data_IF_384586571393
#
_entry.id   IF_384586571393
#
_cell.length_a   1.000
_cell.length_b   1.000
_cell.length_c   1.000
_cell.angle_alpha   90.00
_cell.angle_beta   90.00
_cell.angle_gamma   90.00
#
_symmetry.space_group_name_H-M   'P 1'
#
loop_
_entity.id
_entity.type
_entity.pdbx_description
1 polymer ?
#
# COMPACT_ATOMS: atom_id res chain seq x y z
N UNK A 1 -23.38 31.12 37.15
CA UNK A 1 -23.54 30.07 36.82
C UNK A 1 -23.30 29.94 35.34
N UNK A 2 -24.33 31.08 34.73
CA UNK A 2 -24.57 30.59 32.95
C UNK A 2 -23.52 30.97 32.65
N UNK A 3 -22.72 31.79 32.47
CA UNK A 3 -21.84 31.93 31.33
C UNK A 3 -20.71 30.56 31.71
N UNK A 4 -20.25 30.18 32.56
CA UNK A 4 -19.66 28.45 32.94
C UNK A 4 -20.32 27.28 31.48
N UNK A 5 -22.11 27.27 32.28
CA UNK A 5 -22.98 26.78 31.14
C UNK A 5 -22.68 26.80 29.51
N UNK A 6 -22.03 28.18 29.26
CA UNK A 6 -22.48 28.31 27.97
C UNK A 6 -21.09 27.88 27.33
N UNK A 7 -19.55 28.47 28.13
CA UNK A 7 -18.49 27.83 27.96
C UNK A 7 -18.64 26.47 27.61
N UNK A 8 -18.43 25.35 28.93
CA UNK A 8 -19.03 24.01 28.46
C UNK A 8 -19.54 23.92 27.64
N UNK A 9 -20.87 24.33 26.95
CA UNK A 9 -21.52 23.96 25.86
C UNK A 9 -21.20 24.63 24.81
N UNK A 10 -20.43 25.28 24.67
CA UNK A 10 -19.50 25.22 23.31
C UNK A 10 -18.34 24.66 22.98
N UNK A 11 -17.57 23.94 23.68
CA UNK A 11 -16.52 23.12 23.98
C UNK A 11 -17.24 21.97 23.93
N UNK A 12 -17.77 21.36 24.15
CA UNK A 12 -19.16 20.11 23.55
C UNK A 12 -19.36 20.47 22.34
N UNK A 13 -19.78 21.90 21.42
CA UNK A 13 -19.98 21.36 20.04
C UNK A 13 -19.31 21.43 19.17
N UNK A 14 -18.10 22.24 19.68
CA UNK A 14 -16.81 21.91 19.01
C UNK A 14 -16.23 20.70 19.06
N UNK A 15 -16.16 20.04 20.06
CA UNK A 15 -15.52 18.86 20.14
C UNK A 15 -16.55 17.69 19.64
N UNK A 16 -17.58 18.15 19.23
CA UNK A 16 -18.62 17.20 18.58
C UNK A 16 -18.08 17.45 17.26
N UNK A 17 -18.10 18.92 16.62
CA UNK A 17 -17.58 18.83 15.76
C UNK A 17 -16.61 18.59 15.15
N UNK A 18 -15.24 18.64 15.46
CA UNK A 18 -14.16 17.95 15.97
C UNK A 18 -14.12 16.41 15.44
N UNK A 19 -15.06 15.67 16.20
CA UNK A 19 -15.29 14.34 15.76
C UNK A 19 -15.34 14.07 15.04
N UNK A 20 -17.08 14.93 14.51
CA UNK A 20 -17.69 14.75 13.30
C UNK A 20 -16.90 14.42 11.88
N UNK A 21 -15.63 16.06 12.10
CA UNK A 21 -14.93 15.97 10.69
C UNK A 21 -13.49 14.67 10.97
N UNK A 22 -13.45 14.20 12.03
CA UNK A 22 -12.40 13.25 12.19
C UNK A 22 -13.31 11.63 11.55
N UNK A 23 -14.52 11.87 11.93
CA UNK A 23 -15.38 10.54 11.18
C UNK A 23 -15.41 10.88 9.72
N UNK A 24 -15.97 12.72 9.31
CA UNK A 24 -15.85 12.46 7.87
C UNK A 24 -14.91 12.39 6.76
N UNK A 25 -14.13 12.76 7.90
CA UNK A 25 -12.40 11.94 6.29
C UNK A 25 -11.85 10.67 6.43
N UNK A 26 -12.61 9.80 7.06
CA UNK A 26 -12.57 8.32 7.30
C UNK A 26 -13.71 7.32 6.79
N UNK A 27 -14.79 8.34 6.21
CA UNK A 27 -15.99 7.56 5.67
C UNK A 27 -16.14 7.68 4.33
N UNK A 28 -15.40 8.53 3.26
CA UNK A 28 -15.51 9.36 2.13
C UNK A 28 -15.23 7.90 1.57
N UNK A 29 -15.88 7.92 -0.13
CA UNK A 29 -15.95 7.16 -1.17
C UNK A 29 -14.70 6.90 -1.62
N UNK A 30 -13.44 5.93 -2.11
CA UNK A 30 -12.65 6.06 -2.73
C UNK A 30 -12.28 7.03 -3.77
N UNK A 31 -11.64 7.86 -4.15
CA UNK A 31 -11.61 8.73 -5.26
C UNK A 31 -10.44 7.76 -6.07
N UNK A 32 -10.12 7.36 -7.02
CA UNK A 32 -10.00 6.39 -8.35
C UNK A 32 -8.55 7.48 -8.73
N UNK A 33 -7.59 8.34 -7.86
CA UNK A 33 -6.90 9.13 -8.33
C UNK A 33 -5.45 9.08 -7.66
N UNK A 34 -4.50 8.86 -8.03
CA UNK A 34 -3.07 9.07 -7.81
C UNK A 34 -2.89 10.43 -7.17
N UNK A 35 -2.21 10.34 -5.83
CA UNK A 35 -1.86 11.96 -4.99
C UNK A 35 -0.63 11.71 -3.87
N UNK A 36 0.01 12.47 -3.83
CA UNK A 36 1.17 12.32 -3.12
C UNK A 36 0.98 13.65 -2.10
N UNK A 37 -0.11 14.19 -1.39
CA UNK A 37 -0.83 15.65 -0.70
C UNK A 37 0.48 15.18 0.59
N UNK A 38 1.02 14.62 1.19
CA UNK A 38 1.94 14.25 2.38
C UNK A 38 3.35 14.27 2.12
N UNK A 39 4.01 14.93 0.86
CA UNK A 39 5.23 15.12 0.73
C UNK A 39 6.12 14.10 0.62
N UNK A 40 5.35 12.98 0.80
CA UNK A 40 6.25 11.46 0.81
C UNK A 40 6.74 10.79 -0.22
N UNK A 41 6.62 11.45 -1.52
CA UNK A 41 6.81 11.02 -2.59
C UNK A 41 6.57 9.29 -2.87
N UNK A 42 5.33 8.88 -2.34
CA UNK A 42 4.65 7.55 -2.47
C UNK A 42 4.81 6.62 -3.84
N UNK A 43 5.56 6.08 -3.97
CA UNK A 43 5.24 5.48 -4.87
C UNK A 43 5.51 3.72 -5.07
N UNK A 44 4.71 2.68 -5.61
CA UNK A 44 4.54 1.80 -5.70
C UNK A 44 5.37 0.99 -6.98
N UNK A 45 6.78 -0.13 -6.99
CA UNK A 45 7.24 -0.16 -8.33
C UNK A 45 6.87 -1.83 -8.10
N UNK A 46 6.26 -2.36 -9.21
CA UNK A 46 6.30 -4.18 -9.43
C UNK A 46 7.09 -4.10 -10.42
N UNK A 47 8.15 -5.31 -10.23
CA UNK A 47 9.19 -5.75 -10.78
C UNK A 47 8.87 -7.52 -11.02
N UNK A 48 8.30 -7.74 -12.53
CA UNK A 48 7.86 -8.66 -12.92
C UNK A 48 9.21 -9.54 -12.87
N UNK A 49 9.16 -10.73 -12.12
CA UNK A 49 10.23 -11.68 -11.75
C UNK A 49 10.46 -12.69 -12.89
N UNK A 50 11.50 -13.19 -13.51
CA UNK A 50 11.52 -14.30 -14.93
C UNK A 50 10.39 -15.41 -14.51
N UNK A 51 9.94 -15.48 -15.01
CA UNK A 51 8.51 -16.51 -15.30
C UNK A 51 7.37 -16.60 -14.09
N UNK A 52 7.02 -15.32 -14.04
CA UNK A 52 6.19 -14.87 -13.20
C UNK A 52 4.74 -15.65 -13.29
N UNK A 53 3.77 -15.82 -12.20
CA UNK A 53 2.65 -16.41 -12.49
C UNK A 53 1.21 -15.23 -12.61
N UNK A 54 2.24 -13.88 -13.12
CA UNK A 54 1.08 -12.76 -12.33
C UNK A 54 2.26 -11.62 -14.01
N UNK A 55 1.44 -11.09 -14.80
CA UNK A 55 1.93 -9.90 -15.48
C UNK A 55 1.58 -8.84 -15.43
N UNK A 56 2.63 -7.64 -15.38
CA UNK A 56 1.99 -6.22 -15.64
C UNK A 56 2.43 -5.96 -17.27
N UNK A 57 0.90 -4.93 -17.10
CA UNK A 57 1.02 -4.02 -18.33
C UNK A 57 1.38 -2.58 -18.20
N UNK A 58 2.61 -2.35 -18.33
CA UNK A 58 2.92 -0.81 -18.15
C UNK A 58 2.25 0.38 -18.95
N UNK A 59 1.73 -0.06 -20.25
CA UNK A 59 0.92 0.61 -20.94
C UNK A 59 -0.59 0.77 -20.40
N UNK A 60 -1.05 -0.05 -19.71
CA UNK A 60 -2.15 -0.24 -18.90
C UNK A 60 -2.58 -0.20 -17.38
N UNK A 61 -1.22 -0.05 -16.62
CA UNK A 61 -0.98 0.17 -15.44
C UNK A 61 -1.65 -0.64 -14.68
N UNK A 62 -1.69 -2.22 -15.50
CA UNK A 62 -2.50 -2.84 -15.06
C UNK A 62 -2.26 -4.43 -14.77
N UNK A 63 -2.52 -5.36 -13.95
CA UNK A 63 -1.93 -6.37 -13.17
C UNK A 63 -2.56 -7.56 -13.24
N UNK A 64 -2.19 -8.26 -13.95
CA UNK A 64 -3.16 -9.90 -14.43
C UNK A 64 -2.56 -10.89 -13.59
N UNK A 65 -2.60 -11.48 -12.71
CA UNK A 65 -2.76 -12.75 -11.79
C UNK A 65 -3.57 -13.45 -11.48
N UNK A 66 -2.93 -14.62 -11.73
CA UNK A 66 -3.87 -16.00 -11.37
C UNK A 66 -4.15 -16.22 -9.47
N UNK A 67 -5.49 -16.59 -9.17
CA UNK A 67 -5.72 -17.00 -8.03
C UNK A 67 -4.53 -17.87 -7.44
N UNK A 68 -4.40 -17.28 -5.82
CA UNK A 68 -3.63 -17.83 -4.69
C UNK A 68 -2.17 -17.71 -5.75
N UNK A 69 -1.75 -16.98 -6.37
CA UNK A 69 -0.28 -16.79 -6.71
C UNK A 69 -0.24 -15.25 -5.72
N UNK A 70 1.13 -14.85 -5.82
CA UNK A 70 1.86 -14.20 -4.82
C UNK A 70 2.61 -13.16 -6.00
N UNK A 71 2.06 -11.82 -5.47
CA UNK A 71 2.82 -10.53 -6.17
C UNK A 71 3.63 -9.54 -5.09
N UNK A 72 4.64 -9.21 -5.44
CA UNK A 72 5.70 -8.43 -4.48
C UNK A 72 5.12 -7.05 -5.34
N UNK A 73 4.97 -6.17 -4.38
CA UNK A 73 5.08 -4.72 -4.32
C UNK A 73 6.30 -4.16 -3.61
N UNK A 74 6.91 -3.01 -4.71
CA UNK A 74 8.21 -2.02 -3.42
C UNK A 74 7.18 -0.91 -3.02
N UNK A 75 6.86 -1.14 -2.10
CA UNK A 75 6.47 0.07 -1.78
C UNK A 75 7.75 1.36 -1.18
N UNK A 76 7.75 2.41 -1.79
CA UNK A 76 9.01 3.65 -1.76
C UNK A 76 8.15 4.63 -1.47
N UNK A 77 8.80 5.27 -0.20
CA UNK A 77 8.69 6.47 0.46
C UNK A 77 9.80 6.92 0.87
N UNK A 78 9.47 8.66 0.87
CA UNK A 78 10.64 9.64 1.70
C UNK A 78 10.51 9.68 2.65
N UNK A 79 11.36 9.32 3.29
CA UNK A 79 11.34 9.68 5.05
C UNK A 79 11.18 11.14 5.35
N UNK A 80 10.31 11.28 6.05
CA UNK A 80 10.08 13.27 6.65
C UNK A 80 10.61 13.39 8.51
N UNK A 81 11.13 14.18 8.97
CA UNK A 81 11.27 14.37 10.24
C UNK A 81 10.46 15.30 10.45
N UNK A 82 9.90 15.29 11.83
CA UNK A 82 10.15 14.02 12.61
C UNK A 82 9.40 12.19 12.32
N UNK A 83 10.23 11.77 12.47
CA UNK A 83 9.87 10.52 11.91
C UNK A 83 8.29 10.21 12.41
N UNK A 84 7.34 9.65 11.39
CA UNK A 84 6.16 9.51 12.02
C UNK A 84 5.56 7.81 11.61
N UNK A 85 5.06 7.28 12.28
CA UNK A 85 4.54 6.24 11.84
C UNK A 85 3.64 6.07 10.76
N UNK A 86 4.18 5.26 9.77
CA UNK A 86 3.11 5.05 8.23
C UNK A 86 2.31 4.03 8.10
N UNK A 87 1.24 3.81 8.07
CA UNK A 87 0.75 2.45 7.32
C UNK A 87 0.18 2.66 6.41
N UNK A 88 0.23 1.50 5.41
CA UNK A 88 -0.10 1.30 4.38
C UNK A 88 -1.49 0.51 4.41
N UNK A 89 -2.73 0.97 3.63
CA UNK A 89 -4.39 0.86 3.51
C UNK A 89 -4.05 0.22 2.01
N UNK A 90 -4.68 -1.32 1.97
CA UNK A 90 -4.77 -1.18 0.70
C UNK A 90 -5.97 -2.48 0.50
N UNK A 91 -6.72 -1.78 -0.37
CA UNK A 91 -8.07 -2.57 -0.55
C UNK A 91 -8.42 -2.66 -2.10
N UNK A 92 -9.59 -3.31 -2.57
CA UNK A 92 -9.66 -3.30 -4.00
C UNK A 92 -11.47 -2.66 -4.18
N UNK A 93 -11.37 -1.92 -5.40
CA UNK A 93 -12.49 -1.39 -5.54
C UNK A 93 -12.98 -1.56 -7.45
N UNK A 94 -14.19 -1.32 -7.46
CA UNK A 94 -14.53 -1.57 -8.89
C UNK A 94 -14.25 -0.10 -9.66
N UNK A 95 -13.85 -0.33 -10.41
CA UNK A 95 -13.44 0.58 -11.16
C UNK A 95 -14.56 1.90 -11.83
N UNK A 96 -15.78 1.44 -12.21
CA UNK A 96 -16.89 2.64 -12.58
C UNK A 96 -17.92 2.04 -11.64
N UNK A 97 -17.91 1.39 -9.91
CA UNK A 97 -18.79 1.65 -8.98
C UNK A 97 -17.79 1.45 -7.81
N UNK A 98 -17.35 3.20 -7.53
CA UNK A 98 -16.91 2.46 -6.63
C UNK A 98 -17.48 2.63 -5.14
N UNK A 99 -18.60 2.87 -4.92
CA UNK A 99 -19.73 2.77 -4.01
C UNK A 99 -20.35 0.91 -3.72
N UNK A 100 -19.65 0.01 -4.65
CA UNK A 100 -19.70 -1.13 -4.01
C UNK A 100 -18.58 -1.92 -3.34
N UNK A 101 -18.41 -2.72 -2.25
CA UNK A 101 -17.37 -3.15 -1.74
C UNK A 101 -17.39 -4.51 -2.71
N UNK A 102 -15.90 -4.77 -3.03
CA UNK A 102 -15.67 -5.80 -3.71
C UNK A 102 -15.44 -6.81 -2.52
N UNK A 103 -16.64 -8.11 -2.73
CA UNK A 103 -17.00 -9.01 -2.15
C UNK A 103 -15.93 -10.90 -2.44
N UNK A 104 -15.80 -11.14 -1.56
CA UNK A 104 -14.81 -12.47 -1.99
C UNK A 104 -16.28 -13.51 -1.83
N UNK A 105 -16.50 -14.48 -3.27
CA UNK A 105 -17.89 -15.04 -3.61
C UNK A 105 -18.15 -16.29 -2.32
N UNK A 106 -19.32 -16.63 -2.07
CA UNK A 106 -19.52 -17.54 -1.44
C UNK A 106 -18.80 -19.26 -1.28
N UNK A 107 -18.61 -19.94 -2.96
CA UNK A 107 -17.79 -20.42 -3.38
C UNK A 107 -16.70 -20.89 -3.07
N UNK A 108 -15.54 -19.82 -2.77
CA UNK A 108 -14.92 -19.42 -2.15
C UNK A 108 -14.60 -19.49 -0.56
N UNK A 109 -15.50 -19.06 -0.07
CA UNK A 109 -15.93 -18.92 1.24
C UNK A 109 -15.55 -19.89 1.88
N UNK A 110 -16.55 -21.01 1.26
CA UNK A 110 -16.83 -22.73 2.08
C UNK A 110 -15.73 -23.12 1.54
N UNK A 111 -14.97 -23.09 0.74
CA UNK A 111 -14.10 -24.50 0.72
C UNK A 111 -12.50 -23.92 1.08
N UNK A 112 -12.71 -22.48 2.54
CA UNK A 112 -11.33 -21.96 3.04
C UNK A 112 -11.37 -22.84 4.20
N UNK A 113 -10.41 -23.38 5.08
CA UNK A 113 -10.64 -23.88 6.24
C UNK A 113 -10.76 -22.94 7.47
N UNK A 114 -12.45 -23.59 8.19
CA UNK A 114 -12.15 -22.50 9.55
C UNK A 114 -11.18 -22.52 10.25
N UNK A 115 -10.17 -23.05 10.15
CA UNK A 115 -8.86 -23.23 10.82
C UNK A 115 -8.23 -21.53 11.24
N UNK A 116 -9.03 -20.60 10.48
CA UNK A 116 -8.20 -19.09 9.91
C UNK A 116 -9.33 -18.65 11.37
N UNK A 117 -8.78 -18.16 12.52
CA UNK A 117 -9.30 -17.26 13.78
C UNK A 117 -9.98 -16.14 13.39
N UNK A 118 -9.14 -15.40 12.30
CA UNK A 118 -9.87 -14.13 12.31
C UNK A 118 -10.63 -13.91 11.37
N UNK A 119 -12.40 -14.23 11.28
CA UNK A 119 -13.31 -13.97 10.35
C UNK A 119 -13.14 -12.73 9.03
N UNK A 120 -12.42 -11.47 9.77
CA UNK A 120 -12.62 -10.45 8.64
C UNK A 120 -11.32 -10.88 7.72
N UNK A 121 -10.13 -11.56 8.11
CA UNK A 121 -8.99 -12.45 6.71
C UNK A 121 -9.66 -13.35 6.38
N UNK A 122 -10.66 -14.26 6.60
CA UNK A 122 -11.12 -14.99 6.24
C UNK A 122 -12.04 -14.70 5.06
N UNK A 123 -12.88 -13.34 5.00
CA UNK A 123 -13.88 -12.95 4.44
C UNK A 123 -13.26 -11.78 3.06
N UNK A 124 -11.67 -11.56 3.66
CA UNK A 124 -11.00 -10.63 2.71
C UNK A 124 -10.67 -11.23 1.63
N UNK A 125 -11.03 -10.84 0.39
CA UNK A 125 -10.75 -11.25 -0.74
C UNK A 125 -8.81 -11.00 -1.27
N UNK A 126 -8.53 -10.14 -0.82
CA UNK A 126 -6.37 -9.73 -0.60
C UNK A 126 -6.56 -10.00 0.54
N UNK A 127 -4.98 -10.63 0.37
CA UNK A 127 -4.25 -11.51 1.96
C UNK A 127 -2.86 -10.69 1.70
N UNK A 128 -2.31 -10.56 2.80
CA UNK A 128 -1.06 -10.10 2.63
C UNK A 128 -0.14 -11.16 3.33
N UNK A 129 0.94 -11.40 2.96
CA UNK A 129 2.13 -12.23 4.16
C UNK A 129 2.55 -12.07 5.04
N UNK A 130 2.35 -10.63 5.63
CA UNK A 130 3.59 -9.77 6.21
C UNK A 130 2.33 -10.54 7.86
N UNK A 131 3.10 -10.73 8.57
CA UNK A 131 2.40 -10.80 9.92
C UNK A 131 2.08 -10.26 10.90
N UNK A 132 2.17 -8.64 10.33
CA UNK A 132 1.87 -7.56 11.17
C UNK A 132 1.06 -6.87 10.66
N UNK A 133 0.21 -7.50 9.75
CA UNK A 133 -1.19 -7.07 8.70
C UNK A 133 -2.16 -7.11 9.37
N UNK A 134 -3.08 -6.08 9.66
CA UNK A 134 -4.61 -6.35 10.47
C UNK A 134 -5.34 -6.16 9.29
N UNK A 135 -6.51 -7.02 9.32
CA UNK A 135 -7.65 -7.04 8.66
C UNK A 135 -8.72 -6.54 9.13
N UNK A 136 -9.10 -5.20 8.42
CA UNK A 136 -10.00 -3.93 8.79
C UNK A 136 -11.40 -4.30 7.90
N UNK A 137 -12.38 -4.21 8.09
CA UNK A 137 -13.82 -3.58 7.39
C UNK A 137 -14.90 -4.21 7.46
N UNK A 138 -15.99 -4.44 7.01
CA UNK A 138 -17.27 -5.28 6.78
C UNK A 138 -17.59 -5.31 4.99
N UNK A 139 -18.32 -6.18 5.12
CA UNK A 139 -19.62 -6.69 3.81
C UNK A 139 -20.51 -5.28 3.40
N UNK A 140 -20.62 -4.34 4.17
CA UNK A 140 -21.53 -3.33 4.24
C UNK A 140 -20.74 -1.59 3.63
N UNK A 141 -19.23 -2.05 3.96
CA UNK A 141 -18.60 -1.08 4.13
C UNK A 141 -18.65 -0.38 2.64
N UNK A 142 -18.67 0.93 2.78
CA UNK A 142 -18.52 1.95 1.70
C UNK A 142 -17.12 2.80 1.85
N UNK A 143 -17.05 3.14 2.90
CA UNK A 143 -15.91 4.23 3.06
C UNK A 143 -14.90 3.36 2.82
N UNK A 144 -13.38 4.61 2.42
CA UNK A 144 -12.00 3.64 2.29
C UNK A 144 -11.74 2.52 3.67
N UNK A 145 -12.41 3.13 5.42
CA UNK A 145 -11.82 2.65 6.25
C UNK A 145 -13.17 1.11 6.71
N UNK A 146 -14.14 1.51 6.48
CA UNK A 146 -15.25 0.59 6.17
C UNK A 146 -15.03 -0.68 5.52
N UNK A 147 -14.88 -1.04 4.28
CA UNK A 147 -14.47 -2.05 3.21
C UNK A 147 -13.45 -2.90 3.52
N UNK A 148 -13.53 -3.96 3.36
CA UNK A 148 -12.65 -5.09 3.10
C UNK A 148 -10.92 -4.57 2.91
N UNK A 149 -10.41 -4.55 3.37
CA UNK A 149 -8.81 -3.65 3.60
C UNK A 149 -7.91 -4.33 4.65
N UNK A 150 -6.49 -4.40 4.23
CA UNK A 150 -5.53 -4.70 4.79
C UNK A 150 -4.63 -3.31 5.29
N UNK A 151 -4.21 -3.52 6.54
CA UNK A 151 -3.59 -2.31 7.16
C UNK A 151 -2.32 -3.11 7.09
N UNK A 152 -0.87 -2.17 7.33
CA UNK A 152 0.11 -3.02 7.16
C UNK A 152 1.36 -1.77 7.48
N UNK A 153 1.71 -2.24 8.85
CA UNK A 153 2.94 -0.95 9.19
C UNK A 153 4.22 -0.95 8.42
N UNK A 154 4.37 -0.33 8.09
CA UNK A 154 5.72 0.32 7.47
C UNK A 154 6.57 0.80 8.09
N UNK A 155 7.74 -0.45 8.42
CA UNK A 155 8.82 -0.40 9.17
C UNK A 155 10.02 0.88 8.36
N UNK A 156 10.13 2.47 9.02
CA UNK A 156 11.03 3.02 8.34
C UNK A 156 12.41 2.83 8.75
N UNK A 157 12.71 1.64 9.59
CA UNK A 157 14.02 1.31 9.76
C UNK A 157 15.01 0.42 8.83
N UNK A 158 14.20 0.51 8.03
CA UNK A 158 14.53 -0.60 6.49
C UNK A 158 15.69 -0.02 5.44
N UNK A 159 15.72 1.73 5.74
CA UNK A 159 16.63 2.24 4.77
C UNK A 159 17.59 1.36 4.62
N UNK A 160 17.98 0.54 4.01
CA UNK A 160 19.21 0.05 3.60
C UNK A 160 20.19 1.29 2.41
N UNK A 161 20.77 2.01 3.20
CA UNK A 161 21.77 2.45 2.20
C UNK A 161 22.08 2.87 0.91
N UNK A 162 21.63 3.20 0.33
CA UNK A 162 21.49 3.20 -1.56
C UNK A 162 20.66 4.28 -2.07
N UNK A 163 19.64 5.40 -1.39
CA UNK A 163 19.17 6.52 -1.81
C UNK A 163 18.63 7.49 -0.68
N UNK A 164 18.84 8.50 -1.18
CA UNK A 164 18.99 10.02 -0.44
C UNK A 164 17.31 9.54 0.32
N UNK A 165 17.57 9.31 1.53
CA UNK A 165 16.18 9.41 2.76
C UNK A 165 14.97 8.68 2.10
N UNK A 166 14.86 7.46 1.27
CA UNK A 166 14.26 7.06 0.83
C UNK A 166 13.81 5.55 1.66
N UNK A 167 12.98 5.09 1.79
CA UNK A 167 12.39 3.84 2.59
C UNK A 167 12.02 2.80 1.27
N UNK A 168 12.45 1.99 1.53
CA UNK A 168 11.98 0.55 0.60
C UNK A 168 11.54 -0.38 1.28
N UNK A 169 10.28 -1.25 1.20
CA UNK A 169 9.70 -2.05 1.52
C UNK A 169 8.77 -3.05 0.87
N UNK A 170 9.15 -4.52 0.57
CA UNK A 170 8.74 -4.81 -0.47
C UNK A 170 7.63 -5.79 0.28
N UNK A 171 6.35 -5.48 -0.21
CA UNK A 171 5.10 -6.56 0.71
C UNK A 171 4.43 -7.23 -0.36
N UNK A 172 4.59 -8.60 0.21
CA UNK A 172 3.84 -9.99 -0.62
C UNK A 172 2.18 -10.01 -0.37
N UNK A 173 1.59 -9.78 -1.62
CA UNK A 173 0.14 -9.96 -1.50
C UNK A 173 -0.27 -11.15 -2.48
N UNK A 174 -1.59 -11.71 -2.05
CA UNK A 174 -2.10 -12.29 -3.15
C UNK A 174 -3.88 -11.97 -2.59
N UNK A 175 -4.34 -12.99 -4.00
CA UNK A 175 -5.64 -12.73 -4.09
C UNK A 175 -6.68 -14.19 -3.92
N UNK A 176 -7.72 -14.10 -3.17
CA UNK A 176 -8.36 -15.72 -2.84
C UNK A 176 -9.58 -15.93 -3.07
N UNK A 177 -9.88 -14.97 -4.65
CA UNK A 177 -11.04 -14.69 -5.76
C UNK A 177 -10.67 -14.59 -6.61
N UNK A 178 -11.68 -14.11 -7.97
CA UNK A 178 -11.52 -14.25 -9.04
C UNK A 178 -12.36 -13.04 -10.13
N UNK A 179 -12.11 -12.91 -10.88
CA UNK A 179 -12.98 -11.44 -11.27
C UNK A 179 -14.29 -12.24 -12.02
N UNK A 180 -14.07 -13.20 -12.40
CA UNK A 180 -15.30 -14.07 -12.97
C UNK A 180 -16.42 -14.30 -11.63
N UNK A 181 -15.76 -14.14 -10.37
CA UNK A 181 -16.94 -14.58 -9.47
C UNK A 181 -17.99 -13.14 -8.81
N UNK A 182 -17.28 -12.49 -9.31
CA UNK A 182 -18.37 -11.17 -8.93
C UNK A 182 -18.15 -10.34 -9.95
N UNK A 183 -18.93 -10.70 -11.51
CA UNK A 183 -19.22 -10.77 -12.49
C UNK A 183 -18.59 -10.12 -13.60
N UNK A 184 -17.04 -9.76 -13.48
CA UNK A 184 -16.06 -9.84 -14.30
C UNK A 184 -16.06 -8.02 -14.64
N UNK A 185 -16.12 -7.39 -13.59
CA UNK A 185 -16.93 -5.63 -13.43
C UNK A 185 -14.63 -5.52 -13.08
N UNK A 186 -14.42 -4.26 -14.50
CA UNK A 186 -13.00 -4.26 -14.02
C UNK A 186 -12.87 -3.64 -12.32
N UNK A 187 -11.77 -4.15 -12.15
CA UNK A 187 -11.05 -3.62 -10.02
C UNK A 187 -9.59 -2.83 -10.30
N UNK A 188 -9.97 -2.14 -9.71
CA UNK A 188 -8.26 -1.42 -9.26
C UNK A 188 -8.15 -1.55 -7.96
N UNK A 189 -6.70 -1.93 -7.52
CA UNK A 189 -6.11 -2.42 -6.61
C UNK A 189 -5.32 -0.85 -6.13
N UNK A 190 -6.18 -0.37 -4.61
CA UNK A 190 -5.69 0.95 -4.27
C UNK A 190 -4.90 0.87 -3.13
N UNK A 191 -3.92 1.62 -3.04
CA UNK A 191 -2.97 1.87 -2.21
C UNK A 191 -2.86 3.38 -1.03
N UNK A 192 -3.23 3.10 -0.10
CA UNK A 192 -3.47 4.45 0.97
C UNK A 192 -2.39 4.78 2.05
N UNK A 193 -1.18 5.29 1.40
CA UNK A 193 -0.47 5.88 2.77
C UNK A 193 -1.42 6.80 4.19
N UNK A 194 -1.43 5.87 4.78
CA UNK A 194 -2.10 6.67 5.93
C UNK A 194 -0.84 6.77 7.12
N UNK A 195 -1.12 8.29 8.05
CA UNK A 195 -0.70 8.53 9.40
C UNK A 195 -0.78 8.18 10.25
N UNK A 196 -0.58 8.30 11.27
CA UNK A 196 -0.76 7.80 13.22
C UNK A 196 -2.33 7.92 13.25
N UNK A 197 -2.59 9.10 12.52
CA UNK A 197 -3.93 9.43 12.48
C UNK A 197 -4.99 9.28 12.24
N UNK A 198 -4.70 8.40 11.18
CA UNK A 198 -5.91 7.45 9.75
C UNK A 198 -5.75 8.44 8.63
N UNK A 199 -5.10 9.46 8.36
CA UNK A 199 -5.36 10.57 7.42
C UNK A 199 -4.54 10.27 5.92
N UNK A 200 -4.97 9.88 5.01
CA UNK A 200 -4.43 9.15 3.56
C UNK A 200 -3.73 10.42 3.12
N UNK A 201 -2.33 10.43 3.28
CA UNK A 201 -0.91 11.36 3.22
C UNK A 201 -0.88 11.40 1.35
N UNK A 202 -0.65 9.83 0.98
CA UNK A 202 -0.76 9.51 -0.17
C UNK A 202 -1.65 8.28 -0.80
N UNK A 203 -1.57 8.43 -1.88
CA UNK A 203 -2.51 7.56 -2.85
C UNK A 203 -2.29 7.01 -4.06
N UNK A 204 -1.87 5.75 -4.28
CA UNK A 204 -1.90 5.26 -5.95
C UNK A 204 -2.93 4.41 -6.20
N UNK A 205 -2.86 3.99 -7.42
CA UNK A 205 -4.14 3.03 -7.89
C UNK A 205 -3.41 2.22 -8.91
N UNK A 206 -3.82 1.05 -8.60
CA UNK A 206 -3.10 -0.04 -9.92
C UNK A 206 -4.85 -0.99 -10.38
N UNK A 207 -4.55 -0.91 -11.39
CA UNK A 207 -5.75 -2.01 -12.18
C UNK A 207 -5.44 -3.46 -11.89
N UNK A 208 -6.59 -3.98 -11.65
CA UNK A 208 -5.77 -5.74 -11.37
C UNK A 208 -7.07 -6.20 -12.50
N UNK A 209 -6.44 -7.14 -12.74
CA UNK A 209 -7.30 -8.42 -13.08
C UNK A 209 -6.78 -9.98 -12.62
N UNK A 210 -8.04 -10.23 -11.62
CA UNK A 210 -7.72 -11.68 -11.41
C UNK A 210 -8.08 -13.04 -12.38
N UNK A 211 -7.56 -13.38 -13.33
CA UNK A 211 -7.76 -14.51 -13.98
C UNK A 211 -6.72 -15.50 -14.06
N UNK A 212 -7.44 -16.82 -15.04
CA UNK A 212 -6.71 -18.42 -15.19
C UNK A 212 -5.78 -18.04 -16.14
N UNK A 213 -5.16 -16.90 -16.92
CA UNK A 213 -4.59 -16.61 -18.09
C UNK A 213 -3.99 -15.34 -18.20
N UNK A 214 -3.26 -15.14 -17.01
CA UNK A 214 -2.53 -13.47 -17.08
C UNK A 214 -2.33 -12.69 -18.74
N UNK A 215 -1.36 -14.18 -19.24
CA UNK A 215 -0.51 -13.85 -20.39
C UNK A 215 -1.92 -13.56 -21.64
N UNK A 216 -2.76 -13.77 -22.21
CA UNK A 216 -3.46 -13.80 -22.93
C UNK A 216 -4.43 -13.16 -22.77
N UNK A 217 -4.91 -12.37 -21.41
CA UNK A 217 -5.70 -11.33 -21.01
C UNK A 217 -5.13 -10.03 -21.01
N UNK A 218 -3.69 -10.01 -21.04
CA UNK A 218 -2.41 -8.92 -21.21
C UNK A 218 -2.94 -8.31 -22.37
N UNK A 219 -2.47 -9.64 -23.21
CA UNK A 219 -2.04 -9.34 -24.39
C UNK A 219 -3.51 -8.97 -25.61
N UNK A 220 -4.69 -9.50 -25.20
CA UNK A 220 -5.99 -9.52 -25.52
C UNK A 220 -6.23 -7.34 -25.06
N UNK A 221 -5.42 -7.21 -24.06
CA UNK A 221 -6.28 -5.96 -23.66
C UNK A 221 -5.37 -4.88 -23.97
N UNK A 222 -4.13 -4.92 -24.48
CA UNK A 222 -3.25 -4.21 -24.88
C UNK A 222 -3.25 -4.29 -26.85
N UNK A 223 -4.16 -5.07 -27.33
CA UNK A 223 -4.40 -4.98 -28.37
C UNK A 223 -5.67 -4.05 -28.75
N UNK A 224 -6.32 -4.44 -27.83
CA UNK A 224 -7.62 -3.29 -27.42
C UNK A 224 -7.18 -1.94 -27.55
N UNK A 225 -5.96 -1.92 -26.47
CA UNK A 225 -5.46 -0.19 -26.66
C UNK A 225 -5.09 0.39 -28.14
N UNK A 226 -4.38 -0.78 -29.00
CA UNK A 226 -3.99 -0.73 -29.65
C UNK A 226 -4.86 -0.25 -30.80
N UNK A 227 -5.36 -1.14 -31.23
CA UNK A 227 -6.50 -1.15 -32.28
C UNK A 227 -7.44 0.00 -31.86
N UNK A 228 -7.94 0.84 -30.77
CA UNK A 228 -8.27 2.00 -30.49
C UNK A 228 -7.68 3.20 -30.91
N UNK A 229 -6.59 3.59 -31.13
CA UNK A 229 -5.50 4.06 -31.86
C UNK A 229 -5.14 4.46 -32.99
N UNK A 230 -5.85 3.31 -33.79
CA UNK A 230 -6.07 3.32 -35.06
C UNK A 230 -7.03 3.75 -35.55
N UNK A 231 -8.10 3.58 -34.96
CA UNK A 231 -9.52 3.78 -35.38
C UNK A 231 -10.23 5.19 -35.15
N UNK A 232 -9.15 6.43 -34.52
CA UNK A 232 -9.49 7.73 -34.14
C UNK A 232 -8.62 9.03 -35.55
N UNK A 233 -8.44 8.51 -36.07
CA UNK A 233 -8.48 9.64 -37.39
C UNK A 233 -9.69 9.13 -38.30
N UNK A 234 -10.57 10.22 -38.51
CA UNK A 234 -11.56 10.62 -39.62
C UNK A 234 -11.20 10.66 -40.86
N UNK A 235 -11.49 8.62 -41.52
CA UNK A 235 -11.30 8.70 -43.00
C UNK A 235 -12.38 9.35 -43.30
N UNK A 236 -12.73 10.51 -44.47
CA UNK A 236 -14.03 10.37 -44.80
C UNK A 236 -14.17 9.55 -46.05
N UNK A 237 -15.07 9.50 -46.56
CA UNK A 237 -16.24 9.25 -47.93
C UNK A 237 -16.29 7.57 -48.01
N UNK A 238 -17.52 7.50 -47.92
CA UNK A 238 -18.48 6.27 -48.59
C UNK A 238 -18.06 5.60 -49.82
N UNK A 239 -17.97 4.05 -49.74
CA UNK A 239 -19.26 3.43 -51.00
C UNK A 239 -19.19 2.42 -50.93
N UNK A 240 -20.46 1.52 -50.72
CA UNK A 240 -21.14 0.21 -50.49
C UNK A 240 -20.44 -0.75 -51.50
N UNK A 241 -20.01 -2.13 -51.33
CA UNK A 241 -20.82 -2.87 -51.51
C UNK A 241 -20.54 -4.64 -50.73
N UNK A 242 -21.47 -5.69 -50.84
CA UNK A 242 -21.47 -7.01 -50.07
C UNK A 242 -21.13 -7.91 -50.74
N UNK A 243 -20.73 -9.36 -50.35
CA UNK A 243 -19.92 -9.91 -49.84
C UNK A 243 -19.18 -11.00 -50.71
N UNK A 244 -18.04 -11.86 -50.63
CA UNK A 244 -17.95 -12.95 -51.21
C UNK A 244 -16.81 -13.96 -50.90
N UNK A 245 -16.90 -15.04 -49.91
CA UNK A 245 -15.76 -15.98 -50.17
C UNK A 245 -14.51 -15.65 -49.23
N UNK A 246 -14.00 -16.75 -48.20
CA UNK A 246 -12.83 -16.73 -48.00
C UNK A 246 -12.15 -17.81 -49.08
N UNK A 247 -10.32 -18.40 -48.98
CA UNK A 247 -9.72 -19.33 -48.29
C UNK A 247 -8.22 -18.95 -47.92
N UNK A 248 -8.07 -20.32 -47.44
CA UNK A 248 -6.94 -19.77 -46.02
C UNK A 248 -5.77 -20.63 -46.80
N UNK A 249 -4.90 -20.28 -46.03
CA UNK A 249 -3.55 -20.87 -45.85
C UNK A 249 -2.36 -19.97 -46.37
N UNK A 250 -1.38 -19.76 -45.86
CA UNK A 250 -0.31 -20.60 -45.78
C UNK A 250 1.22 -20.13 -44.51
N UNK A 251 1.65 -21.02 -44.01
CA UNK A 251 2.57 -20.96 -43.46
C UNK A 251 4.02 -20.02 -44.00
N UNK A 252 4.82 -18.80 -43.60
CA UNK A 252 6.07 -18.68 -43.70
C UNK A 252 6.70 -18.91 -42.48
N UNK A 253 7.55 -20.25 -42.32
CA UNK A 253 8.74 -19.84 -40.82
C UNK A 253 10.28 -19.74 -41.98
N UNK A 254 11.22 -19.53 -40.95
CA UNK A 254 12.49 -19.17 -41.12
C UNK A 254 12.94 -17.60 -41.10
N UNK A 255 14.07 -17.56 -40.72
CA UNK A 255 15.38 -17.72 -40.19
C UNK A 255 16.23 -16.33 -39.65
N UNK A 256 16.36 -16.87 -37.93
CA UNK A 256 17.63 -16.76 -37.45
C UNK A 256 18.77 -16.26 -38.19
N UNK A 257 19.78 -15.47 -37.01
CA UNK A 257 21.06 -14.66 -36.86
C UNK A 257 20.73 -13.71 -36.70
N UNK A 258 21.99 -12.69 -35.77
CA UNK A 258 22.82 -12.85 -34.93
C UNK A 258 23.13 -11.78 -34.14
N UNK A 259 23.67 -12.24 -32.31
CA UNK A 259 24.06 -11.54 -31.85
C UNK A 259 24.75 -10.32 -32.07
N UNK A 260 25.08 -8.64 -31.68
CA UNK A 260 26.00 -8.05 -31.04
C UNK A 260 25.57 -7.87 -29.81
N UNK A 261 26.83 -7.58 -29.39
CA UNK A 261 27.43 -7.67 -27.60
C UNK A 261 28.80 -6.74 -28.00
N UNK A 262 28.97 -5.85 -26.87
CA UNK A 262 29.79 -4.80 -26.63
C UNK A 262 28.73 -3.95 -25.39
N UNK A 263 29.33 -4.01 -24.21
CA UNK A 263 30.27 -3.68 -23.40
C UNK A 263 30.52 -2.62 -22.98
N UNK A 264 30.57 -2.17 -21.76
CA UNK A 264 31.43 -1.02 -21.07
C UNK A 264 32.05 -0.49 -21.03
N UNK A 265 32.28 1.07 -20.79
CA UNK A 265 33.34 1.88 -19.87
C UNK A 265 32.78 2.32 -18.94
N UNK A 266 33.78 2.37 -17.86
CA UNK A 266 33.43 3.19 -16.41
C UNK A 266 33.60 4.90 -16.46
N UNK A 267 33.00 4.62 -15.05
CA UNK A 267 33.62 6.04 -14.11
C UNK A 267 33.18 7.35 -14.30
N UNK A 268 32.91 7.62 -13.43
CA UNK A 268 33.45 9.24 -12.99
C UNK A 268 32.78 9.40 -11.28
N UNK A 269 33.60 9.42 -10.61
CA UNK A 269 33.65 9.40 -9.01
C UNK A 269 33.27 11.37 -9.26
N UNK A 270 32.29 11.41 -8.08
CA UNK A 270 32.42 13.10 -7.44
C UNK A 270 31.91 13.56 -6.02
N UNK A 271 33.13 13.36 -5.08
CA UNK A 271 32.89 13.69 -3.50
C UNK A 271 31.69 14.80 -3.28
N UNK A 272 31.64 14.71 -2.03
CA UNK A 272 31.35 15.69 -0.83
C UNK A 272 29.72 15.88 -0.89
N UNK A 273 29.23 15.72 0.41
CA UNK A 273 29.17 16.10 1.78
C UNK A 273 28.70 15.17 2.54
N UNK A 274 29.66 14.78 3.56
CA UNK A 274 28.88 13.95 4.95
C UNK A 274 28.24 14.30 6.01
N UNK A 275 27.02 14.01 6.12
CA UNK A 275 26.31 14.23 6.79
C UNK A 275 26.11 13.31 8.36
N UNK A 276 26.14 13.18 9.75
CA UNK A 276 26.68 12.31 10.01
C UNK A 276 25.59 11.52 10.24
N UNK A 277 25.47 10.11 10.21
CA UNK A 277 24.68 8.91 10.08
C UNK A 277 24.39 8.73 11.71
N UNK A 278 23.03 8.30 12.48
CA UNK A 278 22.74 8.46 13.53
C UNK A 278 23.48 6.92 13.82
N UNK A 279 24.61 6.79 14.02
CA UNK A 279 25.43 5.45 14.41
C UNK A 279 24.88 4.76 16.07
N UNK A 280 23.87 3.72 15.71
CA UNK A 280 23.79 2.82 16.61
C UNK A 280 25.04 1.71 16.61
N UNK A 281 25.28 1.39 17.62
CA UNK A 281 26.49 0.00 18.27
C UNK A 281 25.56 -0.67 19.23
N UNK A 282 26.05 -2.00 18.68
CA UNK A 282 25.54 -3.28 18.86
C UNK A 282 26.34 -3.80 20.27
N UNK A 283 26.41 -3.98 21.53
CA UNK A 283 27.82 -4.49 22.31
C UNK A 283 27.24 -5.84 23.27
N UNK A 284 28.17 -6.65 23.48
CA UNK A 284 27.59 -7.65 23.94
C UNK A 284 27.94 -7.24 25.51
N UNK A 285 27.65 -6.93 26.39
CA UNK A 285 28.22 -7.06 27.91
C UNK A 285 28.66 -7.89 28.60
N UNK A 286 30.08 -7.91 29.40
CA UNK A 286 30.21 -9.22 30.09
C UNK A 286 29.52 -10.35 30.96
N UNK A 287 28.29 -10.00 30.86
CA UNK A 287 26.99 -10.63 31.66
C UNK A 287 26.37 -11.44 30.42
N UNK A 288 26.76 -11.25 29.35
CA UNK A 288 25.86 -12.14 28.72
C UNK A 288 25.01 -11.45 27.84
N UNK A 289 24.58 -9.86 28.11
CA UNK A 289 23.32 -9.49 27.59
C UNK A 289 24.30 -8.28 25.87
N UNK A 290 22.28 -8.38 25.48
CA UNK A 290 22.91 -7.37 24.49
C UNK A 290 22.51 -5.94 24.73
N UNK A 291 23.58 -4.90 24.75
CA UNK A 291 23.23 -3.20 24.88
C UNK A 291 23.33 -2.71 23.27
N UNK A 292 21.88 -2.27 22.74
CA UNK A 292 21.98 -0.94 22.51
C UNK A 292 22.51 -0.06 22.43
N UNK A 293 23.23 0.90 21.66
CA UNK A 293 23.84 2.30 21.98
C UNK A 293 23.32 3.12 20.89
N UNK A 294 22.71 4.19 21.07
CA UNK A 294 22.34 4.92 19.98
C UNK A 294 22.38 6.52 20.39
N UNK A 295 23.48 7.29 19.42
CA UNK A 295 24.42 8.53 19.41
C UNK A 295 22.78 9.45 18.73
N UNK A 296 22.46 10.46 19.58
CA UNK A 296 21.66 11.36 19.25
C UNK A 296 22.10 12.87 19.36
N UNK A 297 22.18 13.62 18.61
CA UNK A 297 23.14 14.65 18.40
C UNK A 297 22.71 15.69 19.14
N UNK A 298 21.22 15.36 19.13
CA UNK A 298 20.98 16.72 20.22
C UNK A 298 19.86 16.28 21.02
N UNK A 299 19.49 16.12 22.28
CA UNK A 299 18.65 16.38 23.28
C UNK A 299 16.86 16.39 22.57
N UNK A 300 16.78 17.67 22.16
CA UNK A 300 15.52 18.04 21.77
C UNK A 300 14.85 16.87 20.78
N UNK A 301 15.50 16.37 20.02
CA UNK A 301 15.38 15.53 19.07
C UNK A 301 14.99 13.92 19.50
N UNK A 302 15.53 13.57 20.37
CA UNK A 302 15.34 12.79 21.05
C UNK A 302 13.95 12.76 22.03
N UNK A 303 13.55 14.03 22.99
CA UNK A 303 12.71 14.24 23.66
C UNK A 303 11.47 13.93 22.42
N UNK A 304 11.55 14.81 21.46
CA UNK A 304 10.20 14.60 20.39
C UNK A 304 9.76 13.52 19.81
N UNK A 305 11.20 12.51 19.76
CA UNK A 305 10.81 11.40 19.04
C UNK A 305 10.21 10.39 19.96
N UNK A 306 10.39 10.54 21.53
CA UNK A 306 10.24 9.40 22.54
C UNK A 306 8.48 10.02 22.34
N UNK A 307 8.35 11.21 22.46
CA UNK A 307 6.73 12.25 22.61
C UNK A 307 5.97 11.42 21.35
N UNK A 308 6.30 11.44 20.08
CA UNK A 308 5.72 10.77 19.14
C UNK A 308 5.51 9.28 19.27
N UNK A 309 6.70 8.37 20.05
CA UNK A 309 6.04 7.47 20.55
C UNK A 309 5.33 6.95 21.40
N UNK A 310 5.03 7.98 22.36
CA UNK A 310 4.01 8.09 23.56
C UNK A 310 2.57 7.82 22.90
N UNK A 311 2.37 9.02 22.28
CA UNK A 311 1.45 9.35 21.14
C UNK A 311 0.49 8.22 20.74
N UNK A 312 1.63 8.04 20.02
CA UNK A 312 1.19 6.22 19.22
C UNK A 312 0.56 5.58 20.42
N UNK A 313 1.77 4.85 20.81
CA UNK A 313 1.23 4.08 22.27
C UNK A 313 -0.12 4.55 23.43
N UNK A 314 -0.49 5.56 22.68
CA UNK A 314 -1.68 6.16 24.04
C UNK A 314 -2.94 6.11 22.86
N UNK A 315 -2.49 6.44 21.65
CA UNK A 315 -4.05 6.03 20.97
C UNK A 315 -3.74 4.66 20.31
N UNK A 316 -2.75 3.96 20.46
CA UNK A 316 -3.68 2.43 20.00
C UNK A 316 -4.33 1.08 21.59
N UNK A 317 -3.88 2.35 22.75
CA UNK A 317 -4.43 1.82 24.55
C UNK A 317 -5.83 2.30 24.01
N UNK A 318 -6.26 3.55 23.71
CA UNK A 318 -7.32 3.98 23.72
C UNK A 318 -8.20 3.58 22.60
N UNK A 319 -7.85 2.69 21.45
CA UNK A 319 -8.39 1.92 20.13
C UNK A 319 -8.79 0.36 20.67
N UNK A 320 -8.04 -0.20 21.61
CA UNK A 320 -7.58 -1.28 22.12
C UNK A 320 -7.54 -1.31 23.61
N UNK A 321 -8.70 -0.80 24.57
CA UNK A 321 -8.01 -0.60 25.77
C UNK A 321 -7.65 -2.21 26.75
N UNK A 322 -8.76 -3.31 26.12
CA UNK A 322 -8.00 -4.43 26.64
C UNK A 322 -6.64 -5.06 26.51
N UNK A 323 -6.05 -4.46 26.22
CA UNK A 323 -4.43 -5.21 25.28
C UNK A 323 -3.31 -4.93 26.74
N UNK A 324 -3.46 -5.70 27.43
CA UNK A 324 -2.29 -5.83 28.69
C UNK A 324 -1.17 -5.01 28.16
N UNK A 325 -0.28 -5.78 26.88
CA UNK A 325 1.04 -5.13 26.39
C UNK A 325 0.90 -4.06 25.87
N UNK A 326 -0.49 -3.75 25.56
CA UNK A 326 -0.10 -2.05 24.51
C UNK A 326 0.26 -1.18 25.84
N UNK A 327 -0.58 -1.13 27.32
CA UNK A 327 -0.51 -0.28 28.62
C UNK A 327 0.78 -0.16 29.07
N UNK A 328 1.59 -1.87 28.90
CA UNK A 328 3.12 -2.05 29.41
C UNK A 328 3.68 -1.37 28.70
N UNK A 329 3.80 -1.05 27.54
CA UNK A 329 4.19 -0.52 26.59
C UNK A 329 4.61 0.83 26.48
N UNK A 330 3.24 1.44 26.84
CA UNK A 330 2.80 3.22 26.61
C UNK A 330 3.86 3.48 28.33
N UNK A 331 3.51 2.50 29.08
CA UNK A 331 4.13 2.95 30.75
C UNK A 331 5.69 2.90 30.88
N UNK A 332 6.15 2.14 29.57
CA UNK A 332 7.47 1.93 29.49
C UNK A 332 8.33 3.46 28.55
N UNK A 333 7.56 3.68 27.60
CA UNK A 333 7.94 4.81 26.72
C UNK A 333 7.95 6.10 27.99
N UNK A 334 7.01 6.31 28.69
CA UNK A 334 6.68 7.16 29.61
C UNK A 334 7.89 7.07 30.60
N UNK A 335 8.36 6.20 31.05
CA UNK A 335 9.57 5.64 31.81
C UNK A 335 10.82 6.53 30.89
N UNK A 336 10.75 5.80 29.81
CA UNK A 336 11.94 6.18 29.21
C UNK A 336 11.97 7.81 28.85
N UNK A 337 10.77 9.09 28.53
CA UNK A 337 10.94 9.82 28.39
C UNK A 337 11.73 10.38 30.27
N UNK A 338 10.80 10.03 31.29
CA UNK A 338 11.49 10.65 32.42
C UNK A 338 12.99 10.76 32.08
N UNK A 339 13.58 9.49 31.80
CA UNK A 339 15.32 9.01 31.93
C UNK A 339 16.01 10.04 30.82
N UNK A 340 15.19 10.28 29.70
CA UNK A 340 15.43 11.09 28.61
C UNK A 340 15.65 12.57 28.92
N UNK A 341 14.79 13.01 30.13
CA UNK A 341 15.09 14.43 30.16
C UNK A 341 16.13 14.48 32.35
N UNK A 342 16.47 13.48 32.19
CA UNK A 342 17.53 14.02 32.95
C UNK A 342 19.18 13.42 32.45
N UNK A 343 19.14 13.10 31.06
CA UNK A 343 20.57 13.52 30.33
C UNK A 343 20.49 14.92 30.40
N UNK A 344 22.05 15.23 30.33
CA UNK A 344 22.94 16.48 30.65
C UNK A 344 22.48 16.94 29.24
#
# INVERSE_FOLDING_TARGET
MKLYQFYVRKQSVLREMMLQDLQSHVNTLPKLENHNLGGYNFSMVLDEPPKSHWMFSVALNKLYIRMDKIFNVDVQFKAKMPIQPLSLRVFLCFVKDVSGPVLRCQNHLSVESTSIPNIKERESLLRCENPNTVYCGSAQGKGISERYSVLIPLNMCRSGNRSAGYVRQTLAFKFVCQNSCFGRKETCLVFCLENASGDIVGQQVLNVKICTCPKRDRNQDERQLTGKKRKSEPACSDEEDEPDVKPAKTRRRTASYRRKVKEETESNDSNDEEMPASEWQVSRTADGEYRLSITCPKKDWLLQSIDGMIKEAAAGVLQCPNQAKLRRHAHKLVSLKKRACDLP
#
